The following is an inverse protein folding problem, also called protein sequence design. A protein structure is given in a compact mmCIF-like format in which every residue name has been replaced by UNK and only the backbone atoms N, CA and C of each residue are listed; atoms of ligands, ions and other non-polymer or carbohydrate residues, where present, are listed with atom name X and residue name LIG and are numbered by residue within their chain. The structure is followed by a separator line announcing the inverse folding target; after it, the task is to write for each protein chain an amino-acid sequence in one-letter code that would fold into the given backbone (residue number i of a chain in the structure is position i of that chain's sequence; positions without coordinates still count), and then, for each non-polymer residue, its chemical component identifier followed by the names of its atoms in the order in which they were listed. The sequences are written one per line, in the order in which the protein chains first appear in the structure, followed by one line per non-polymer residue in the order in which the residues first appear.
data_IF_807561198705
#
_entry.id   IF_807561198705
#
_cell.length_a   1.000
_cell.length_b   1.000
_cell.length_c   1.000
_cell.angle_alpha   90.00
_cell.angle_beta   90.00
_cell.angle_gamma   90.00
#
_symmetry.space_group_name_H-M   'P 1'
#
loop_
_entity.id
_entity.type
_entity.pdbx_description
1 polymer ?
#
# COMPACT_ATOMS: atom_id res chain seq x y z
N UNK A 1 -14.50 28.05 17.62
CA UNK A 1 -14.05 28.00 19.42
C UNK A 1 -14.16 26.53 19.08
N UNK A 2 -12.74 26.30 19.63
CA UNK A 2 -12.45 24.89 19.18
C UNK A 2 -13.10 24.04 20.75
N UNK A 3 -14.05 22.70 20.65
CA UNK A 3 -14.32 21.75 21.61
C UNK A 3 -13.85 20.38 21.78
N UNK A 4 -14.36 19.58 22.61
CA UNK A 4 -13.46 18.23 22.44
C UNK A 4 -12.62 17.90 23.84
N UNK A 5 -12.28 16.58 23.72
CA UNK A 5 -11.36 16.20 24.53
C UNK A 5 -10.01 16.64 23.95
N UNK A 6 -9.08 16.54 24.79
CA UNK A 6 -7.31 16.88 24.00
C UNK A 6 -7.23 15.77 22.57
N UNK A 7 -5.83 16.27 21.82
CA UNK A 7 -5.66 15.32 20.74
C UNK A 7 -4.93 14.24 21.30
N UNK A 8 -5.24 12.90 20.50
CA UNK A 8 -4.14 12.17 20.64
C UNK A 8 -2.59 12.92 20.59
N UNK A 9 -1.63 12.48 21.46
CA UNK A 9 -0.74 12.93 21.42
C UNK A 9 0.66 11.70 20.39
N UNK A 10 0.05 10.57 20.26
CA UNK A 10 0.86 9.57 19.47
C UNK A 10 0.50 9.63 17.83
N UNK A 11 -0.39 11.30 17.68
CA UNK A 11 -0.72 11.76 16.06
C UNK A 11 0.49 12.26 15.81
N UNK A 12 0.51 12.59 14.73
CA UNK A 12 1.65 13.19 13.79
C UNK A 12 1.60 14.10 13.13
N UNK A 13 1.68 15.38 12.32
CA UNK A 13 1.41 16.45 11.16
C UNK A 13 2.20 15.81 10.39
N UNK A 14 1.97 15.41 9.56
CA UNK A 14 2.50 15.39 8.12
C UNK A 14 2.86 16.06 7.35
N UNK A 15 4.31 16.95 6.60
CA UNK A 15 4.00 18.16 5.25
C UNK A 15 4.12 17.47 4.07
N UNK A 16 3.18 17.03 3.65
CA UNK A 16 3.31 16.33 2.17
C UNK A 16 4.15 16.96 1.03
N UNK A 17 5.12 16.72 0.54
CA UNK A 17 5.80 17.33 -0.68
C UNK A 17 6.39 16.40 -2.35
N UNK A 18 6.30 17.51 -2.97
CA UNK A 18 7.36 16.50 -4.23
C UNK A 18 8.71 16.81 -3.92
N UNK A 19 9.59 15.63 -3.78
CA UNK A 19 11.28 15.90 -3.23
C UNK A 19 11.81 16.46 -4.64
N UNK A 20 11.28 16.22 -5.85
CA UNK A 20 12.51 16.10 -7.52
C UNK A 20 11.73 17.70 -7.81
N UNK A 21 10.39 18.53 -7.49
CA UNK A 21 9.95 19.79 -7.56
C UNK A 21 11.01 20.67 -7.53
N UNK A 22 10.60 21.83 -8.22
CA UNK A 22 11.86 22.60 -8.16
C UNK A 22 11.61 23.93 -9.48
N UNK A 23 12.52 24.70 -9.31
CA UNK A 23 12.81 26.16 -9.96
C UNK A 23 14.47 26.10 -10.31
N UNK A 24 15.33 26.50 -11.78
CA UNK A 24 16.41 26.54 -11.87
C UNK A 24 17.25 25.40 -11.37
N UNK A 25 16.93 24.31 -11.35
CA UNK A 25 18.03 22.95 -10.79
C UNK A 25 18.05 23.16 -9.65
N UNK A 26 17.31 23.50 -8.61
CA UNK A 26 17.58 23.35 -7.15
C UNK A 26 16.22 22.80 -6.78
N UNK A 27 16.42 21.26 -6.22
CA UNK A 27 14.89 20.25 -5.51
C UNK A 27 14.30 20.73 -4.46
N UNK A 28 13.22 20.58 -4.04
CA UNK A 28 12.91 20.88 -2.32
C UNK A 28 13.60 20.06 -2.03
N UNK A 29 14.02 19.24 -2.10
CA UNK A 29 14.92 17.63 -0.90
C UNK A 29 16.40 18.58 -1.05
N UNK A 30 16.66 19.11 -2.54
CA UNK A 30 18.16 20.00 -2.28
C UNK A 30 18.13 21.05 -1.14
N UNK A 31 17.26 22.19 -2.04
CA UNK A 31 16.83 23.22 -0.96
C UNK A 31 16.88 23.17 0.70
N UNK A 32 16.17 21.61 1.05
CA UNK A 32 15.92 21.27 2.52
C UNK A 32 17.09 20.74 3.35
N UNK A 33 18.35 19.99 2.38
CA UNK A 33 19.24 19.46 2.40
C UNK A 33 20.67 20.48 2.65
N UNK A 34 20.13 22.17 2.06
CA UNK A 34 21.18 23.09 2.32
C UNK A 34 20.80 24.09 3.12
N UNK A 35 19.67 24.02 3.29
CA UNK A 35 19.12 25.07 4.27
C UNK A 35 18.52 25.14 5.28
N UNK A 36 18.00 23.53 5.51
CA UNK A 36 17.63 22.72 6.92
C UNK A 36 16.06 23.23 7.40
N UNK A 37 15.55 23.94 6.65
CA UNK A 37 14.33 24.43 6.69
C UNK A 37 13.02 24.13 5.84
N UNK A 38 11.94 24.06 6.31
CA UNK A 38 11.32 23.73 5.21
C UNK A 38 10.14 25.12 4.93
N UNK A 39 10.10 25.83 4.07
CA UNK A 39 9.85 26.91 3.59
C UNK A 39 8.16 26.89 3.17
N UNK A 40 7.57 27.91 3.40
CA UNK A 40 6.20 28.16 2.70
C UNK A 40 6.45 28.57 1.10
N UNK A 41 5.07 28.55 0.82
CA UNK A 41 4.63 28.74 -0.59
C UNK A 41 4.62 30.25 -1.08
N UNK A 42 4.94 31.55 -0.25
CA UNK A 42 4.48 32.88 -0.02
C UNK A 42 6.69 32.52 -0.19
N UNK A 43 7.12 32.24 0.23
CA UNK A 43 8.58 32.32 0.06
C UNK A 43 9.09 31.28 -1.21
N UNK A 44 8.78 30.12 -1.56
CA UNK A 44 9.19 29.78 -2.76
C UNK A 44 8.61 29.75 -3.98
N UNK A 45 7.16 30.44 -4.27
CA UNK A 45 6.53 30.13 -5.23
C UNK A 45 5.89 29.13 -5.82
N UNK A 46 6.16 27.92 -5.17
CA UNK A 46 6.20 26.60 -5.62
C UNK A 46 5.17 26.31 -4.68
N UNK A 47 4.02 25.62 -5.56
CA UNK A 47 2.77 24.81 -4.63
C UNK A 47 2.40 23.80 -5.58
N UNK A 48 1.55 22.67 -4.80
CA UNK A 48 1.08 21.56 -5.57
C UNK A 48 -0.76 22.24 -5.27
N UNK A 49 -0.70 23.18 -4.57
CA UNK A 49 -2.14 23.33 -4.83
C UNK A 49 -2.46 24.78 -5.74
N UNK A 50 -2.91 25.59 -5.71
CA UNK A 50 -3.05 27.05 -6.31
C UNK A 50 -2.03 27.96 -6.13
N UNK A 51 -1.72 28.34 -7.01
CA UNK A 51 -0.61 29.46 -6.90
C UNK A 51 -1.23 31.22 -6.63
N UNK A 52 -2.03 30.99 -5.48
CA UNK A 52 -2.19 32.30 -5.33
C UNK A 52 -1.57 32.76 -4.05
N UNK A 53 -0.87 32.41 -3.69
CA UNK A 53 -0.05 33.07 -2.15
C UNK A 53 0.70 34.17 -2.64
N UNK A 54 -0.11 35.47 -2.63
CA UNK A 54 0.68 36.63 -2.87
C UNK A 54 -0.76 37.80 -2.32
N UNK A 55 -0.26 38.76 -1.92
CA UNK A 55 -1.31 39.80 -1.20
C UNK A 55 -2.17 40.03 -2.45
N UNK A 56 -3.47 40.00 -1.60
CA UNK A 56 -4.87 39.97 -2.10
C UNK A 56 -5.34 38.68 -3.11
N UNK A 57 -4.43 37.44 -3.13
CA UNK A 57 -4.77 36.36 -3.54
C UNK A 57 -5.47 35.03 -2.63
N UNK A 58 -6.43 34.24 -3.40
CA UNK A 58 -7.28 33.59 -2.42
C UNK A 58 -6.41 32.89 -1.03
N UNK A 59 -4.71 32.63 -1.18
CA UNK A 59 -4.61 32.25 0.17
C UNK A 59 -4.33 32.94 0.89
N UNK A 60 -3.97 34.18 0.86
CA UNK A 60 -3.93 35.67 1.39
C UNK A 60 -5.22 35.48 2.02
N UNK A 61 -6.64 35.47 1.57
CA UNK A 61 -7.67 35.75 1.93
C UNK A 61 -7.91 34.95 2.76
N UNK A 62 -7.98 33.95 2.94
CA UNK A 62 -8.51 32.63 3.31
C UNK A 62 -7.59 32.81 4.89
N UNK A 63 -6.13 32.96 4.85
CA UNK A 63 -5.12 32.89 5.97
C UNK A 63 -5.30 34.28 6.90
N UNK A 64 -5.76 35.33 6.28
CA UNK A 64 -6.48 36.60 6.92
C UNK A 64 -7.96 36.32 7.81
N UNK A 65 -8.55 35.68 7.04
CA UNK A 65 -10.13 35.45 7.66
C UNK A 65 -9.79 34.54 8.73
N UNK A 66 -9.28 32.92 8.61
CA UNK A 66 -8.91 32.34 9.61
C UNK A 66 -8.21 32.52 10.62
N UNK A 67 -7.54 33.62 10.57
CA UNK A 67 -5.87 33.89 11.20
C UNK A 67 -6.50 35.18 12.32
N UNK A 68 -7.42 35.91 11.86
CA UNK A 68 -7.87 37.66 12.01
C UNK A 68 -7.03 38.55 11.52
N UNK A 69 -6.36 38.34 10.39
CA UNK A 69 -5.12 39.33 10.04
C UNK A 69 -3.77 38.99 10.64
N UNK A 70 -3.45 37.91 11.40
CA UNK A 70 -2.40 37.96 12.37
C UNK A 70 -1.11 37.69 11.79
N UNK A 71 -1.06 37.63 10.47
CA UNK A 71 -0.06 36.98 9.19
C UNK A 71 -0.20 38.57 8.08
N UNK A 72 -0.55 39.06 8.37
CA UNK A 72 -1.24 39.86 6.86
C UNK A 72 -0.09 41.13 7.37
N UNK A 73 0.57 41.48 7.69
CA UNK A 73 1.92 42.55 7.78
C UNK A 73 3.07 41.71 8.15
N UNK A 74 2.76 40.52 8.70
CA UNK A 74 4.10 39.27 9.13
C UNK A 74 4.71 38.84 7.75
N UNK A 75 6.34 38.73 7.73
CA UNK A 75 7.44 38.35 6.92
C UNK A 75 6.58 36.86 6.60
N UNK A 76 6.86 36.59 5.31
CA UNK A 76 6.63 35.06 4.84
C UNK A 76 7.05 34.12 5.83
N UNK A 77 8.20 34.35 6.19
CA UNK A 77 8.86 32.96 7.31
C UNK A 77 7.82 32.51 8.44
N UNK A 78 6.98 33.45 8.63
CA UNK A 78 6.27 33.53 9.84
C UNK A 78 4.67 32.81 9.41
N UNK A 79 4.56 32.86 8.41
CA UNK A 79 3.04 32.21 7.99
C UNK A 79 2.94 30.89 8.03
N UNK A 80 1.69 30.62 8.72
CA UNK A 80 1.99 28.74 8.82
C UNK A 80 1.97 27.90 7.29
N UNK A 81 2.91 26.90 7.77
CA UNK A 81 3.13 25.58 7.25
C UNK A 81 2.14 24.83 6.88
N UNK A 82 1.54 24.66 5.95
CA UNK A 82 -0.15 23.60 5.60
C UNK A 82 0.44 22.39 5.39
N UNK A 83 -0.24 21.42 6.24
CA UNK A 83 0.19 20.11 6.10
C UNK A 83 -1.48 19.11 6.76
N UNK A 84 -1.19 18.06 7.12
CA UNK A 84 -2.45 17.31 7.43
C UNK A 84 -2.53 16.65 8.82
N UNK A 85 -3.12 16.19 9.83
CA UNK A 85 -3.01 15.34 11.16
C UNK A 85 -3.03 14.16 10.68
N UNK A 86 -2.39 13.52 10.36
CA UNK A 86 -2.10 11.48 10.03
C UNK A 86 -2.98 10.81 10.64
N UNK A 87 -4.24 11.05 11.02
CA UNK A 87 -4.84 10.54 12.20
C UNK A 87 -5.49 9.44 11.56
N UNK A 88 -5.44 8.43 10.48
CA UNK A 88 -5.42 7.61 9.63
C UNK A 88 -4.27 6.97 9.83
N UNK A 89 -2.90 6.80 10.27
CA UNK A 89 -1.64 6.57 10.35
C UNK A 89 -1.14 5.93 8.92
N UNK A 90 -1.73 6.37 7.46
CA UNK A 90 -1.48 6.10 6.45
C UNK A 90 0.35 6.29 6.03
N UNK A 91 0.59 5.14 5.47
CA UNK A 91 2.47 5.59 5.19
C UNK A 91 2.66 6.63 4.11
N UNK A 92 2.19 7.33 3.46
CA UNK A 92 1.79 7.93 2.20
C UNK A 92 1.96 9.26 3.26
N UNK A 93 1.12 9.38 4.47
CA UNK A 93 1.13 10.92 5.23
C UNK A 93 -0.23 10.97 5.05
N UNK A 94 -0.34 12.25 5.46
CA UNK A 94 -2.32 12.34 6.14
C UNK A 94 -2.83 13.13 4.55
N UNK A 95 -1.94 13.50 3.65
CA UNK A 95 -2.93 14.82 2.18
C UNK A 95 -1.69 13.87 1.33
N UNK A 96 -1.83 13.05 1.13
CA UNK A 96 -1.09 12.12 -0.30
C UNK A 96 -1.47 13.02 -1.63
N UNK A 97 -2.36 13.72 -1.97
CA UNK A 97 -2.86 14.92 -2.85
C UNK A 97 -1.89 15.74 -3.06
N UNK A 98 -1.15 15.70 -2.36
CA UNK A 98 -0.07 17.52 -1.92
C UNK A 98 1.08 16.98 -2.33
N UNK A 99 1.68 15.57 -2.31
CA UNK A 99 3.55 14.96 -2.39
C UNK A 99 3.29 13.70 -2.38
N UNK A 100 4.33 13.16 -3.23
CA UNK A 100 4.83 11.94 -3.30
C UNK A 100 5.10 11.56 -1.81
N UNK A 101 5.77 12.76 -1.20
CA UNK A 101 6.84 12.47 -0.15
C UNK A 101 6.26 13.46 1.26
N UNK A 102 6.65 13.07 2.39
CA UNK A 102 6.46 13.86 3.63
C UNK A 102 7.24 14.21 4.54
N UNK A 103 7.17 15.32 5.16
CA UNK A 103 7.87 15.74 6.64
C UNK A 103 7.10 14.91 7.48
N UNK A 104 7.51 14.29 8.38
CA UNK A 104 6.72 13.47 9.96
C UNK A 104 7.28 14.45 10.96
N UNK A 105 6.42 15.37 11.29
CA UNK A 105 7.08 16.47 12.31
C UNK A 105 6.86 15.95 13.88
N UNK A 106 7.64 16.19 14.65
CA UNK A 106 8.25 15.83 15.80
C UNK A 106 6.28 16.12 16.79
N UNK A 107 6.58 15.49 17.76
CA UNK A 107 5.33 15.89 18.77
C UNK A 107 4.96 16.92 19.40
N UNK A 108 6.09 17.67 19.74
CA UNK A 108 5.68 19.02 20.19
C UNK A 108 5.31 20.17 19.58
N UNK A 109 5.35 20.07 18.34
CA UNK A 109 4.63 20.80 16.92
C UNK A 109 3.15 20.67 17.22
N UNK A 110 2.66 19.94 17.61
CA UNK A 110 1.65 19.64 17.93
C UNK A 110 1.08 20.94 18.95
N UNK A 111 1.47 21.21 19.75
CA UNK A 111 1.23 22.75 20.54
C UNK A 111 1.39 23.94 20.32
N UNK A 112 1.52 23.82 18.36
CA UNK A 112 1.87 25.55 17.72
C UNK A 112 1.27 25.06 16.09
N UNK A 113 0.20 24.12 16.47
CA UNK A 113 -0.56 24.14 15.82
C UNK A 113 -1.92 24.65 15.73
N UNK A 114 -2.83 24.40 14.35
CA UNK A 114 -4.45 24.96 14.51
C UNK A 114 -4.43 23.71 13.53
N UNK A 115 -6.01 22.97 13.63
CA UNK A 115 -6.55 22.39 12.58
C UNK A 115 -7.81 22.84 12.68
N UNK A 116 -8.42 22.16 10.98
CA UNK A 116 -9.56 22.42 10.73
C UNK A 116 -9.85 20.96 9.39
N UNK A 117 -11.53 20.78 9.50
CA UNK A 117 -11.62 20.03 8.61
C UNK A 117 -13.50 20.87 8.06
N UNK A 118 -13.38 21.13 6.79
CA UNK A 118 -12.58 20.68 5.56
C UNK A 118 -11.24 21.57 5.62
N UNK A 119 -10.66 21.34 4.73
CA UNK A 119 -9.39 22.15 4.13
C UNK A 119 -9.78 23.70 3.90
N UNK A 120 -9.21 24.45 4.11
CA UNK A 120 -9.20 25.93 4.33
C UNK A 120 -9.89 26.78 3.25
N UNK A 121 -9.81 26.07 1.96
CA UNK A 121 -10.17 26.66 0.63
C UNK A 121 -11.89 26.41 0.85
N UNK A 122 -12.30 24.94 1.91
CA UNK A 122 -13.70 25.53 2.09
C UNK A 122 -14.61 25.83 2.37
N UNK A 123 -13.31 26.95 3.04
CA UNK A 123 -14.30 28.32 4.52
C UNK A 123 -14.72 26.69 5.59
N UNK A 124 -13.91 26.21 6.26
CA UNK A 124 -14.73 25.74 7.59
C UNK A 124 -14.88 26.50 8.30
N UNK A 125 -16.19 25.95 9.43
CA UNK A 125 -16.42 27.02 10.27
C UNK A 125 -15.88 26.07 11.95
N UNK A 126 -15.31 24.66 11.48
CA UNK A 126 -14.93 24.41 12.82
C UNK A 126 -13.00 24.10 12.83
N UNK A 127 -13.06 24.59 14.23
CA UNK A 127 -11.40 24.71 14.22
C UNK A 127 -10.82 24.04 15.34
N UNK A 128 -9.73 23.55 15.35
CA UNK A 128 -9.35 22.63 16.66
C UNK A 128 -8.00 23.54 17.24
N UNK A 129 -7.07 22.70 18.46
CA UNK A 129 -5.71 22.92 18.81
C UNK A 129 -5.43 21.55 19.33
N UNK A 130 -4.39 21.21 19.60
CA UNK A 130 -4.03 19.87 20.36
C UNK A 130 -4.35 19.81 21.85
N UNK A 131 -4.89 21.34 22.78
CA UNK A 131 -5.79 21.46 23.89
C UNK A 131 -6.84 21.05 23.98
N UNK A 132 -7.92 21.13 22.47
CA UNK A 132 -9.15 21.10 22.37
C UNK A 132 -9.52 20.34 20.94
N UNK A 133 -10.08 19.37 20.63
CA UNK A 133 -10.19 18.26 19.27
C UNK A 133 -11.08 17.88 18.94
N UNK A 134 -11.97 18.02 18.06
CA UNK A 134 -13.45 17.56 17.75
C UNK A 134 -13.54 17.16 16.46
N UNK A 135 -12.41 17.40 15.49
CA UNK A 135 -12.81 17.81 14.17
C UNK A 135 -12.70 15.94 13.85
N UNK A 136 -12.31 15.07 14.10
CA UNK A 136 -12.25 13.43 14.19
C UNK A 136 -13.94 12.69 13.71
N UNK A 137 -14.89 13.70 14.39
CA UNK A 137 -16.07 13.36 14.00
C UNK A 137 -16.99 13.62 12.74
N UNK A 138 -16.06 14.82 12.04
CA UNK A 138 -16.35 15.62 10.81
C UNK A 138 -15.98 14.99 9.99
N UNK A 139 -14.60 14.18 10.20
CA UNK A 139 -13.90 13.74 9.48
C UNK A 139 -14.61 12.26 9.17
N UNK A 140 -15.20 11.38 10.30
CA UNK A 140 -15.51 10.51 10.29
C UNK A 140 -17.49 10.46 9.15
N UNK A 141 -17.88 11.58 9.58
CA UNK A 141 -19.30 11.89 8.90
C UNK A 141 -18.96 11.83 7.30
N UNK A 142 -17.73 12.36 6.93
CA UNK A 142 -17.37 12.49 5.88
C UNK A 142 -17.35 11.07 5.27
N UNK A 143 -16.46 10.54 5.67
CA UNK A 143 -16.14 8.90 5.51
C UNK A 143 -17.04 8.39 4.83
N UNK A 144 -18.20 8.10 5.96
CA UNK A 144 -19.68 8.11 5.35
C UNK A 144 -20.48 8.25 4.49
N UNK A 145 -20.24 9.79 3.81
CA UNK A 145 -20.44 10.32 2.86
C UNK A 145 -19.99 9.92 1.68
N UNK A 146 -18.59 9.73 1.26
CA UNK A 146 -17.61 9.35 0.54
C UNK A 146 -18.15 8.02 0.06
N UNK A 147 -18.43 7.32 1.44
CA UNK A 147 -18.75 5.83 0.92
C UNK A 147 -19.62 5.68 0.24
N UNK A 148 -20.69 6.71 0.38
CA UNK A 148 -22.36 6.74 -0.36
C UNK A 148 -22.58 7.12 -2.02
N UNK A 149 -20.94 7.14 -2.27
CA UNK A 149 -20.96 7.92 -3.78
C UNK A 149 -21.46 6.83 -4.68
N UNK A 150 -22.44 7.18 -5.86
CA UNK A 150 -22.44 6.17 -6.44
C UNK A 150 -21.67 6.06 -7.75
N UNK A 151 -20.62 6.85 -7.84
CA UNK A 151 -19.69 6.93 -9.03
C UNK A 151 -17.81 7.63 -8.96
N UNK A 152 -17.31 7.31 -9.30
CA UNK A 152 -15.87 7.85 -9.30
C UNK A 152 -15.94 9.37 -9.26
N UNK A 153 -16.95 10.01 -10.52
CA UNK A 153 -16.90 11.40 -10.77
C UNK A 153 -17.59 12.03 -9.50
N UNK A 154 -18.49 11.49 -8.96
CA UNK A 154 -19.43 11.89 -7.83
C UNK A 154 -18.37 12.03 -6.70
N UNK A 155 -17.33 11.07 -6.15
CA UNK A 155 -16.29 10.81 -5.28
C UNK A 155 -15.38 12.27 -5.84
N UNK A 156 -15.01 12.22 -7.15
CA UNK A 156 -14.17 13.40 -8.14
C UNK A 156 -14.56 14.95 -7.29
N UNK A 157 -15.97 15.29 -7.60
CA UNK A 157 -16.43 16.15 -7.03
C UNK A 157 -16.04 16.47 -5.68
N UNK A 158 -17.14 15.99 -4.76
CA UNK A 158 -16.79 15.58 -3.10
C UNK A 158 -15.54 15.95 -2.44
N UNK A 159 -14.39 15.12 -3.16
CA UNK A 159 -13.15 15.11 -2.56
C UNK A 159 -12.61 13.74 -2.50
N UNK A 160 -13.49 12.86 -1.86
CA UNK A 160 -13.29 11.83 -1.94
C UNK A 160 -12.03 11.77 -0.91
N UNK A 161 -11.51 9.96 -1.18
CA UNK A 161 -10.26 9.63 -0.50
C UNK A 161 -9.22 10.89 -0.55
N UNK A 162 -8.76 11.78 -1.34
CA UNK A 162 -8.13 12.37 -1.46
C UNK A 162 -7.99 13.72 -0.17
N UNK A 163 -9.31 14.44 -0.07
CA UNK A 163 -9.81 15.66 0.78
C UNK A 163 -10.36 14.74 2.26
N UNK A 164 -10.27 13.91 2.50
CA UNK A 164 -10.24 13.14 3.95
C UNK A 164 -9.78 13.93 4.72
N UNK A 165 -8.63 14.32 5.23
CA UNK A 165 -7.48 14.85 5.63
C UNK A 165 -8.16 16.06 6.36
N UNK A 166 -8.14 15.77 7.74
CA UNK A 166 -7.86 16.80 8.77
C UNK A 166 -6.83 17.96 8.61
N UNK A 167 -6.54 19.63 8.07
CA UNK A 167 -5.50 20.55 7.93
C UNK A 167 -5.12 20.61 8.38
N UNK A 168 -3.50 20.65 9.01
CA UNK A 168 -3.28 21.32 9.92
C UNK A 168 -2.54 22.52 9.33
N UNK A 169 -2.21 23.50 10.38
CA UNK A 169 -1.20 24.55 9.91
C UNK A 169 -0.63 24.84 11.53
N UNK A 170 0.70 24.48 10.88
CA UNK A 170 2.19 25.13 11.59
C UNK A 170 2.38 25.76 11.94
N UNK A 171 2.25 26.99 13.11
CA UNK A 171 2.92 28.38 13.35
C UNK A 171 4.29 28.38 13.47
N UNK A 172 5.35 29.11 12.51
CA UNK A 172 6.29 29.38 13.26
C UNK A 172 6.86 28.63 11.87
N UNK A 173 8.79 28.78 12.15
CA UNK A 173 9.71 28.20 11.22
C UNK A 173 9.58 26.67 11.44
N UNK A 174 9.17 25.51 10.22
CA UNK A 174 9.56 24.26 10.82
C UNK A 174 11.12 23.85 9.90
N UNK A 175 11.90 23.67 11.71
CA UNK A 175 13.25 23.39 11.22
C UNK A 175 13.87 22.03 11.34
N UNK A 176 14.36 21.35 10.39
CA UNK A 176 14.37 19.98 10.14
C UNK A 176 15.52 19.21 11.85
N UNK A 177 16.21 19.74 12.27
CA UNK A 177 16.78 19.45 13.43
C UNK A 177 15.96 19.77 14.47
N UNK A 178 14.88 20.38 14.63
CA UNK A 178 13.92 20.18 15.52
C UNK A 178 12.91 19.81 15.41
N UNK A 179 12.44 19.85 14.53
CA UNK A 179 10.82 19.87 14.35
C UNK A 179 10.34 18.25 13.57
N UNK A 180 11.62 18.01 13.02
CA UNK A 180 11.26 16.87 11.98
C UNK A 180 12.29 15.44 12.45
N UNK A 181 11.11 14.38 12.65
CA UNK A 181 11.14 12.97 13.31
C UNK A 181 11.96 11.74 12.04
N UNK A 182 11.47 12.53 10.83
CA UNK A 182 11.99 12.05 9.38
C UNK A 182 11.60 12.43 8.67
N UNK A 183 12.21 12.34 7.68
CA UNK A 183 11.61 12.68 5.94
C UNK A 183 11.34 11.16 5.37
N UNK A 184 9.90 11.04 5.07
CA UNK A 184 9.61 9.54 4.34
C UNK A 184 9.56 9.71 3.27
N UNK A 185 10.24 9.09 2.32
CA UNK A 185 10.02 9.17 0.40
C UNK A 185 9.40 7.94 0.03
N UNK A 186 8.91 8.64 -1.23
CA UNK A 186 8.55 7.45 -2.32
C UNK A 186 9.88 6.53 -2.75
N UNK A 187 9.14 4.90 -2.61
CA UNK A 187 10.27 4.28 -3.17
C UNK A 187 10.99 4.38 -4.76
N UNK A 188 10.39 5.22 -5.35
CA UNK A 188 10.52 5.37 -6.70
C UNK A 188 12.22 6.30 -6.89
N UNK A 189 12.27 6.89 -5.48
CA UNK A 189 13.47 7.71 -5.45
C UNK A 189 14.62 6.78 -5.33
N UNK A 190 14.86 5.73 -4.96
CA UNK A 190 15.54 4.76 -4.38
C UNK A 190 16.69 5.18 -5.33
N UNK A 191 17.81 4.90 -5.81
CA UNK A 191 19.11 4.79 -6.68
C UNK A 191 19.13 6.45 -7.01
N UNK A 192 18.23 7.13 -7.04
CA UNK A 192 18.07 8.59 -7.72
C UNK A 192 18.75 9.59 -6.70
N UNK A 193 19.10 10.39 -7.63
CA UNK A 193 20.00 12.01 -7.15
C UNK A 193 19.06 12.36 -5.74
N UNK A 194 17.80 12.19 -5.65
CA UNK A 194 16.84 12.68 -4.56
C UNK A 194 17.18 12.03 -3.60
N UNK A 195 17.49 10.55 -3.50
CA UNK A 195 17.92 9.99 -2.18
C UNK A 195 19.09 10.19 -1.45
N UNK A 196 20.44 10.47 -3.09
CA UNK A 196 21.48 11.38 -2.22
C UNK A 196 21.48 12.76 -1.91
N UNK A 197 20.67 13.02 -2.41
CA UNK A 197 20.09 14.74 -1.56
C UNK A 197 19.75 14.40 -0.34
N UNK A 198 18.64 13.17 -0.23
CA UNK A 198 17.92 12.87 1.26
C UNK A 198 18.73 12.90 2.43
N UNK A 199 20.07 11.70 1.87
CA UNK A 199 21.04 11.60 3.11
C UNK A 199 21.80 12.69 3.51
N UNK A 200 21.78 13.86 3.03
CA UNK A 200 22.62 14.90 3.58
C UNK A 200 21.48 15.88 4.44
N UNK A 201 20.13 15.54 5.05
CA UNK A 201 19.33 16.17 5.82
C UNK A 201 19.45 16.13 6.98
N UNK A 202 20.39 15.73 7.54
CA UNK A 202 20.41 15.31 9.07
C UNK A 202 19.48 14.99 9.85
N UNK A 203 18.30 14.31 9.33
CA UNK A 203 17.47 13.72 10.01
C UNK A 203 17.19 12.12 9.18
N UNK A 204 16.74 11.30 9.97
CA UNK A 204 16.54 10.35 9.60
C UNK A 204 15.36 9.76 8.06
N UNK A 205 16.12 9.08 6.98
CA UNK A 205 15.32 9.16 6.26
C UNK A 205 14.35 7.96 6.10
N UNK A 206 12.89 7.87 5.53
CA UNK A 206 12.23 6.49 5.60
C UNK A 206 11.33 6.25 4.35
N UNK A 207 11.55 5.32 4.35
CA UNK A 207 10.30 4.51 2.75
C UNK A 207 9.07 4.46 3.00
N UNK A 208 7.87 5.38 2.51
CA UNK A 208 6.96 4.65 2.56
C UNK A 208 6.40 3.40 1.46
N UNK A 209 5.50 3.16 1.65
CA UNK A 209 4.65 1.81 0.68
C UNK A 209 4.42 2.47 -0.88
N UNK A 210 5.16 3.45 -1.32
CA UNK A 210 4.98 3.82 -2.35
C UNK A 210 3.51 3.96 -3.59
N UNK A 211 3.79 4.32 -4.38
CA UNK A 211 2.31 4.71 -5.15
C UNK A 211 2.15 4.47 -6.70
N UNK A 212 1.80 3.26 -7.29
CA UNK A 212 2.17 2.89 -9.12
C UNK A 212 1.14 2.66 -9.54
N UNK A 213 0.21 3.13 -10.88
CA UNK A 213 -0.82 3.24 -11.62
C UNK A 213 -0.47 2.47 -12.68
N UNK A 214 -1.09 1.66 -13.67
CA UNK A 214 -0.52 1.30 -14.48
C UNK A 214 -1.82 1.90 -15.98
N UNK A 215 -1.13 2.02 -16.76
CA UNK A 215 -1.91 2.99 -18.12
C UNK A 215 -2.97 2.01 -18.16
N UNK A 216 -3.42 0.55 -18.33
CA UNK A 216 -4.50 0.45 -17.97
C UNK A 216 -5.58 0.57 -17.40
N UNK A 217 -5.03 0.60 -15.57
CA UNK A 217 -5.94 1.24 -14.46
C UNK A 217 -6.42 3.04 -15.00
N UNK A 218 -5.30 3.39 -15.59
CA UNK A 218 -5.23 5.17 -15.92
C UNK A 218 -6.18 4.96 -17.26
N UNK A 219 -6.67 4.00 -18.23
CA UNK A 219 -7.42 4.13 -18.65
C UNK A 219 -9.39 3.52 -18.49
N UNK A 220 -9.25 2.92 -17.48
CA UNK A 220 -10.67 3.02 -16.59
C UNK A 220 -10.70 4.05 -15.38
N UNK A 221 -10.25 5.07 -15.46
CA UNK A 221 -10.50 6.36 -14.39
C UNK A 221 -10.07 7.44 -15.09
N UNK A 222 -9.81 7.41 -16.36
CA UNK A 222 -10.30 8.73 -17.87
C UNK A 222 -10.89 9.86 -17.36
N UNK A 223 -12.53 9.77 -16.26
CA UNK A 223 -13.11 10.64 -16.37
C UNK A 223 -12.68 11.40 -14.73
N UNK A 224 -12.23 10.51 -13.94
CA UNK A 224 -12.02 10.96 -12.69
C UNK A 224 -11.74 12.66 -12.69
N UNK A 225 -10.70 12.54 -13.61
CA UNK A 225 -9.76 14.28 -13.65
C UNK A 225 -10.48 14.88 -15.06
N UNK A 226 -9.82 15.91 -15.08
CA UNK A 226 -9.83 16.30 -16.52
C UNK A 226 -9.16 15.02 -18.03
N UNK A 227 -9.75 15.53 -18.94
CA UNK A 227 -9.05 14.29 -20.07
C UNK A 227 -7.34 14.88 -20.27
N UNK A 228 -7.03 15.79 -20.45
CA UNK A 228 -5.69 16.57 -20.42
C UNK A 228 -4.74 15.35 -19.46
N UNK A 229 -5.38 15.31 -18.34
CA UNK A 229 -4.48 14.05 -17.10
C UNK A 229 -4.50 12.69 -17.64
N UNK A 230 -5.51 11.88 -18.20
CA UNK A 230 -5.48 10.96 -19.00
C UNK A 230 -4.38 11.40 -20.19
N UNK A 231 -4.72 11.68 -21.12
CA UNK A 231 -3.59 12.49 -22.33
C UNK A 231 -2.03 11.95 -21.78
N UNK A 232 -1.69 13.21 -20.74
CA UNK A 232 -0.72 12.88 -20.42
C UNK A 232 0.36 12.24 -19.70
N UNK A 233 -0.71 11.17 -18.78
CA UNK A 233 -0.63 10.27 -18.47
C UNK A 233 -0.38 8.88 -18.44
N UNK A 234 -0.87 8.96 -19.95
CA UNK A 234 -0.63 7.79 -21.49
C UNK A 234 0.92 8.38 -21.94
N UNK A 235 1.53 9.73 -22.49
CA UNK A 235 2.29 9.99 -22.69
C UNK A 235 3.60 10.18 -22.08
N UNK A 236 3.35 9.71 -20.68
CA UNK A 236 4.88 10.06 -19.71
C UNK A 236 4.98 8.54 -19.41
N UNK A 237 3.91 7.95 -19.19
CA UNK A 237 3.85 6.99 -18.70
C UNK A 237 5.38 5.91 -19.17
N UNK A 238 6.25 4.89 -18.01
CA UNK A 238 7.65 4.18 -18.43
C UNK A 238 6.99 3.08 -18.15
N UNK A 239 6.86 1.91 -19.56
CA UNK A 239 7.00 0.67 -19.33
C UNK A 239 5.22 0.28 -19.14
N UNK A 240 4.46 1.34 -19.52
CA UNK A 240 3.05 0.94 -18.95
C UNK A 240 3.09 1.42 -17.58
N UNK A 241 3.69 2.09 -17.22
CA UNK A 241 3.27 2.43 -15.61
C UNK A 241 3.71 4.03 -14.96
N UNK A 242 3.00 4.76 -13.98
CA UNK A 242 3.58 5.91 -13.50
C UNK A 242 4.02 6.03 -12.07
N UNK A 243 4.55 6.27 -11.73
CA UNK A 243 5.01 6.65 -10.37
C UNK A 243 5.52 7.89 -9.94
N UNK A 244 6.14 8.22 -8.73
CA UNK A 244 6.59 9.57 -8.42
C UNK A 244 7.09 10.48 -9.38
N UNK A 245 8.31 9.61 -9.86
CA UNK A 245 9.31 9.93 -10.25
C UNK A 245 9.25 9.87 -11.76
N UNK A 246 8.74 9.17 -12.65
CA UNK A 246 8.21 9.38 -13.01
C UNK A 246 7.40 10.70 -13.84
N UNK A 247 6.14 10.95 -13.18
CA UNK A 247 5.49 12.58 -13.04
C UNK A 247 6.39 13.43 -12.82
N UNK A 248 7.44 13.56 -11.78
CA UNK A 248 8.14 14.44 -11.30
C UNK A 248 8.97 14.83 -12.34
N UNK A 249 9.65 13.71 -13.32
CA UNK A 249 10.65 14.23 -14.78
C UNK A 249 9.53 15.04 -15.49
N UNK A 250 8.38 14.02 -15.77
CA UNK A 250 7.55 15.09 -17.04
C UNK A 250 7.13 16.58 -16.40
N UNK A 251 7.16 16.54 -14.70
CA UNK A 251 7.19 18.10 -14.13
C UNK A 251 8.46 18.71 -14.58
N UNK A 252 9.74 18.61 -13.99
CA UNK A 252 11.02 19.10 -14.23
C UNK A 252 11.15 19.32 -16.01
N UNK A 253 10.35 18.71 -16.95
CA UNK A 253 11.02 19.63 -18.06
C UNK A 253 10.36 20.74 -18.31
N UNK A 254 9.28 21.10 -17.66
CA UNK A 254 8.39 22.62 -18.22
C UNK A 254 7.42 22.83 -18.70
N UNK A 255 7.39 21.34 -20.22
CA UNK A 255 6.44 21.08 -20.89
C UNK A 255 5.45 21.34 -21.03
N UNK A 256 4.82 20.77 -19.65
CA UNK A 256 3.51 20.44 -19.64
C UNK A 256 2.83 21.46 -18.44
N UNK A 257 1.10 21.73 -18.55
CA UNK A 257 0.87 22.28 -17.97
C UNK A 257 0.92 21.84 -16.40
N UNK A 258 1.15 22.76 -15.33
CA UNK A 258 1.06 22.05 -13.75
C UNK A 258 0.07 21.78 -13.43
N UNK A 259 -1.27 22.00 -13.72
CA UNK A 259 -2.18 21.62 -13.26
C UNK A 259 -2.91 19.67 -13.79
N UNK A 260 -2.20 19.74 -15.21
CA UNK A 260 -2.24 18.45 -15.57
C UNK A 260 -1.95 17.68 -14.88
N UNK A 261 -0.21 17.68 -14.71
CA UNK A 261 1.16 17.32 -13.96
C UNK A 261 0.47 16.82 -12.19
N UNK A 262 -0.33 17.96 -12.05
CA UNK A 262 -0.91 17.46 -10.43
C UNK A 262 -2.28 16.68 -10.40
N UNK A 263 -2.86 17.03 -11.69
CA UNK A 263 -4.30 15.80 -11.70
C UNK A 263 -3.46 14.13 -11.89
N UNK A 264 -2.61 13.94 -12.86
CA UNK A 264 -1.65 12.69 -13.29
C UNK A 264 -1.76 12.45 -11.59
N UNK A 265 -0.44 13.21 -10.88
CA UNK A 265 -0.93 13.02 -9.25
C UNK A 265 -1.73 12.75 -8.50
N UNK A 266 -2.68 13.20 -8.56
CA UNK A 266 -3.87 12.46 -8.53
C UNK A 266 -4.43 11.38 -8.59
N UNK A 267 -4.54 11.14 -9.78
CA UNK A 267 -5.23 9.52 -10.56
C UNK A 267 -3.86 8.50 -9.59
N UNK A 268 -2.33 9.10 -9.71
CA UNK A 268 -1.64 7.77 -9.06
C UNK A 268 -1.88 7.80 -7.67
N UNK A 269 -2.07 8.65 -6.83
CA UNK A 269 -2.46 9.10 -5.31
C UNK A 269 -3.26 7.66 -5.08
N UNK A 270 -4.71 8.08 -6.03
CA UNK A 270 -5.57 7.37 -5.66
C UNK A 270 -5.93 6.25 -5.89
N UNK A 271 -5.81 6.06 -7.18
CA UNK A 271 -5.24 4.46 -7.84
C UNK A 271 -4.20 3.86 -7.94
N UNK A 272 -3.44 4.52 -7.79
CA UNK A 272 -2.33 3.87 -7.45
C UNK A 272 -1.51 2.33 -6.59
N UNK A 273 -1.32 1.69 -6.36
CA UNK A 273 -1.20 0.78 -5.60
C UNK A 273 -0.11 0.43 -4.95
N UNK A 274 0.71 0.58 -3.33
CA UNK A 274 2.22 0.26 -3.18
C UNK A 274 2.71 0.26 -4.09
N UNK A 275 4.29 0.71 -4.24
CA UNK A 275 5.34 0.47 -4.51
C UNK A 275 5.85 -0.80 -3.46
N UNK A 276 5.81 -2.21 -3.64
CA UNK A 276 6.44 -3.17 -3.05
C UNK A 276 7.74 -3.46 -3.44
N UNK A 277 8.72 -2.71 -2.73
CA UNK A 277 10.21 -2.45 -2.91
C UNK A 277 10.67 -4.13 -3.16
N UNK A 278 9.44 -4.85 -3.11
CA UNK A 278 9.83 -6.45 -3.16
C UNK A 278 9.06 -7.52 -4.12
N UNK A 279 8.88 -6.41 -5.45
CA UNK A 279 7.61 -7.25 -6.69
C UNK A 279 6.90 -8.33 -5.92
N UNK A 280 5.71 -7.89 -5.25
CA UNK A 280 4.50 -8.73 -4.58
C UNK A 280 3.99 -9.28 -5.43
N UNK A 281 4.26 -10.27 -5.93
CA UNK A 281 3.52 -11.08 -7.21
C UNK A 281 1.99 -11.79 -6.29
N UNK A 282 2.42 -11.76 -4.86
CA UNK A 282 0.96 -12.86 -4.39
C UNK A 282 1.29 -12.39 -2.96
N UNK A 283 2.22 -12.26 -2.39
CA UNK A 283 1.93 -11.90 -0.49
C UNK A 283 2.93 -11.12 0.11
N UNK A 284 2.34 -10.41 1.11
CA UNK A 284 3.34 -9.27 1.53
C UNK A 284 4.07 -10.02 2.78
N UNK A 285 5.47 -9.98 2.10
CA UNK A 285 6.78 -10.43 2.61
C UNK A 285 6.92 -9.38 4.42
N UNK A 286 6.43 -8.54 4.83
CA UNK A 286 7.06 -7.76 6.04
C UNK A 286 6.21 -8.43 6.90
N UNK A 287 5.34 -9.03 6.99
CA UNK A 287 4.42 -9.73 8.31
C UNK A 287 4.69 -11.30 7.52
N UNK A 288 5.30 -12.36 8.45
CA UNK A 288 5.15 -13.78 8.57
C UNK A 288 4.04 -14.52 9.03
N UNK A 289 3.11 -13.59 9.86
CA UNK A 289 1.93 -14.39 10.32
C UNK A 289 0.95 -13.06 10.22
N UNK A 290 -0.05 -13.43 9.27
CA UNK A 290 -1.65 -12.17 9.95
C UNK A 290 -2.42 -12.98 10.45
N UNK A 291 -2.80 -13.21 11.36
CA UNK A 291 -3.45 -14.16 12.85
C UNK A 291 -4.89 -13.28 12.33
N UNK A 292 -5.37 -11.71 11.45
CA UNK A 292 -6.81 -11.88 11.59
C UNK A 292 -7.09 -12.34 10.36
N UNK A 293 -6.39 -11.90 9.10
CA UNK A 293 -6.90 -12.98 8.11
C UNK A 293 -7.58 -14.74 7.99
N UNK A 294 -6.64 -15.09 8.56
CA UNK A 294 -6.34 -16.50 9.29
C UNK A 294 -7.97 -16.49 10.13
N UNK A 295 -8.07 -15.89 11.12
CA UNK A 295 -9.27 -16.00 11.60
C UNK A 295 -10.71 -15.69 10.85
N UNK A 296 -10.54 -14.69 9.96
CA UNK A 296 -11.88 -14.16 9.04
C UNK A 296 -11.75 -15.64 8.05
N UNK A 297 -10.96 -16.18 7.42
CA UNK A 297 -11.10 -17.09 6.40
C UNK A 297 -11.69 -18.59 7.67
N UNK A 298 -11.80 -19.12 8.65
CA UNK A 298 -11.97 -19.90 9.56
C UNK A 298 -13.81 -19.39 9.79
N UNK A 299 -13.82 -18.00 10.33
CA UNK A 299 -15.05 -17.49 10.35
C UNK A 299 -16.10 -18.07 9.13
N UNK A 300 -15.62 -17.39 7.75
CA UNK A 300 -16.36 -17.23 6.66
C UNK A 300 -16.69 -18.97 6.34
N UNK A 301 -15.52 -19.66 6.16
CA UNK A 301 -15.84 -20.98 6.27
C UNK A 301 -16.80 -21.36 6.80
N UNK A 302 -16.95 -21.15 8.42
CA UNK A 302 -18.54 -21.80 9.06
C UNK A 302 -19.38 -21.18 8.69
N UNK A 303 -19.91 -19.50 8.55
CA UNK A 303 -20.81 -19.11 7.83
C UNK A 303 -21.17 -19.85 6.05
N UNK A 304 -20.05 -20.19 5.51
CA UNK A 304 -20.71 -20.96 4.53
C UNK A 304 -21.21 -22.36 4.59
N UNK A 305 -21.13 -22.69 5.61
CA UNK A 305 -21.90 -24.03 5.78
C UNK A 305 -20.42 -25.04 5.55
N UNK A 306 -19.08 -24.38 5.81
CA UNK A 306 -17.76 -25.29 5.38
C UNK A 306 -17.38 -25.11 4.04
N UNK A 307 -16.07 -25.76 3.99
CA UNK A 307 -15.30 -25.75 2.47
C UNK A 307 -15.32 -27.18 1.96
N UNK A 308 -15.72 -27.32 0.80
CA UNK A 308 -15.38 -28.90 0.79
C UNK A 308 -13.46 -28.68 -0.28
N UNK A 309 -13.39 -30.20 0.84
CA UNK A 309 -12.14 -31.10 0.28
C UNK A 309 -11.78 -30.71 -1.37
N UNK A 310 -12.29 -30.90 -2.05
CA UNK A 310 -11.83 -30.31 -3.54
C UNK A 310 -11.52 -28.91 -3.38
N UNK A 311 -12.31 -28.08 -3.39
CA UNK A 311 -11.71 -26.70 -3.35
C UNK A 311 -10.51 -26.27 -2.93
N UNK A 312 -10.33 -27.09 -1.57
CA UNK A 312 -8.52 -26.85 -0.89
C UNK A 312 -7.61 -27.65 -1.77
N UNK A 313 -7.91 -28.89 -2.41
CA UNK A 313 -7.07 -29.52 -3.70
C UNK A 313 -6.91 -28.22 -5.01
N UNK A 314 -7.54 -27.61 -5.26
CA UNK A 314 -8.07 -27.18 -6.05
C UNK A 314 -7.24 -25.91 -6.07
N UNK A 315 -6.95 -25.48 -4.67
CA UNK A 315 -6.21 -23.94 -4.54
C UNK A 315 -4.36 -24.23 -4.73
N UNK A 316 -4.44 -25.28 -4.15
CA UNK A 316 -3.18 -26.05 -4.14
C UNK A 316 -2.57 -26.02 -5.44
N UNK A 317 -3.49 -26.85 -6.45
CA UNK A 317 -3.23 -27.14 -7.91
C UNK A 317 -2.80 -26.18 -8.81
N UNK A 318 -3.73 -25.13 -8.08
CA UNK A 318 -3.93 -23.79 -9.12
C UNK A 318 -2.52 -22.82 -8.78
N UNK A 319 -1.77 -23.39 -7.30
CA UNK A 319 -0.41 -22.72 -7.46
C UNK A 319 0.75 -23.28 -8.39
N UNK A 320 0.74 -24.65 -8.65
CA UNK A 320 1.40 -25.51 -9.31
C UNK A 320 1.38 -25.67 -10.77
N UNK A 321 -0.17 -25.06 -10.94
CA UNK A 321 -0.44 -24.10 -12.40
C UNK A 321 0.07 -23.00 -12.77
N UNK A 322 0.09 -22.05 -11.82
CA UNK A 322 1.14 -20.65 -11.78
C UNK A 322 2.62 -21.16 -12.12
N UNK A 323 3.35 -21.81 -11.49
CA UNK A 323 4.70 -21.99 -11.40
C UNK A 323 4.88 -23.17 -12.92
N UNK A 324 3.92 -23.73 -13.61
CA UNK A 324 4.20 -24.72 -14.78
C UNK A 324 4.04 -23.68 -15.74
N UNK A 325 2.98 -22.89 -15.59
CA UNK A 325 2.96 -21.34 -16.82
C UNK A 325 3.87 -20.53 -16.96
N UNK A 326 4.51 -20.43 -15.24
CA UNK A 326 5.46 -19.12 -15.46
C UNK A 326 7.14 -19.74 -16.34
N UNK A 327 6.77 -21.46 -16.21
CA UNK A 327 7.93 -21.90 -16.32
C UNK A 327 8.10 -22.18 -18.19
N UNK A 328 6.77 -21.84 -18.66
CA UNK A 328 5.92 -22.03 -19.96
C UNK A 328 6.65 -23.10 -20.39
N UNK A 329 6.40 -24.53 -19.43
CA UNK A 329 6.93 -25.72 -19.48
C UNK A 329 5.26 -26.59 -19.28
N UNK A 330 5.17 -27.80 -19.28
CA UNK A 330 3.86 -28.22 -18.93
C UNK A 330 4.61 -29.46 -17.79
N UNK A 331 3.84 -28.89 -16.25
CA UNK A 331 4.17 -29.78 -15.09
C UNK A 331 3.14 -30.82 -14.88
N UNK A 332 4.20 -31.44 -13.95
CA UNK A 332 3.47 -32.58 -12.96
C UNK A 332 3.08 -32.41 -11.64
N UNK A 333 1.78 -32.64 -11.55
CA UNK A 333 0.93 -32.34 -9.79
C UNK A 333 0.50 -33.69 -9.23
N UNK A 334 1.15 -34.08 -8.51
CA UNK A 334 0.91 -35.69 -7.91
C UNK A 334 -0.24 -35.12 -6.69
N UNK A 335 -1.73 -35.94 -6.39
CA UNK A 335 -2.48 -35.52 -5.36
C UNK A 335 -2.19 -37.03 -4.34
N UNK A 336 -1.99 -37.35 -2.87
CA UNK A 336 -2.08 -38.61 -2.53
C UNK A 336 -2.89 -38.00 -1.56
N UNK A 337 -3.83 -39.15 -1.37
CA UNK A 337 -4.69 -39.27 -0.34
C UNK A 337 -3.85 -40.34 0.60
N UNK A 338 -3.44 -39.87 1.93
CA UNK A 338 -3.26 -40.49 3.10
C UNK A 338 -4.35 -41.62 3.70
N UNK A 339 -4.34 -42.63 4.08
CA UNK A 339 -4.64 -43.53 5.57
C UNK A 339 -4.69 -42.88 6.57
N UNK A 340 -3.93 -41.71 6.95
CA UNK A 340 -4.70 -40.66 7.95
C UNK A 340 -5.45 -40.00 7.72
N UNK A 341 -6.23 -39.67 6.69
CA UNK A 341 -6.97 -38.40 5.90
C UNK A 341 -6.07 -37.05 5.45
N UNK A 342 -5.20 -37.09 5.85
CA UNK A 342 -4.21 -36.30 4.99
C UNK A 342 -4.47 -36.38 3.57
N UNK A 343 -3.74 -35.20 3.18
CA UNK A 343 -3.72 -35.32 1.58
C UNK A 343 -2.39 -34.37 1.04
N UNK A 344 -1.61 -34.96 0.05
CA UNK A 344 -0.58 -34.06 0.03
C UNK A 344 -0.35 -34.06 -1.53
N UNK A 345 -0.31 -32.96 -1.89
CA UNK A 345 0.06 -32.32 -3.46
C UNK A 345 1.28 -32.01 -3.65
N UNK A 346 2.09 -32.90 -4.64
CA UNK A 346 3.80 -32.58 -4.74
C UNK A 346 3.69 -31.99 -6.31
N UNK A 347 4.22 -30.84 -6.26
CA UNK A 347 4.24 -29.94 -7.72
C UNK A 347 5.85 -30.77 -8.29
N UNK A 348 6.48 -30.14 -10.01
CA UNK A 348 7.72 -30.34 -10.15
C UNK A 348 8.21 -29.20 -10.25
N UNK A 349 7.95 -28.18 -9.90
CA UNK A 349 7.86 -26.28 -10.41
C UNK A 349 9.43 -26.24 -9.55
N UNK A 350 9.52 -24.51 -9.44
CA UNK A 350 10.91 -23.94 -9.34
C UNK A 350 10.99 -23.93 -7.49
N UNK A 351 9.59 -24.77 -6.98
CA UNK A 351 9.93 -24.30 -5.41
C UNK A 351 9.46 -22.82 -5.61
N UNK A 352 8.72 -22.12 -4.01
CA UNK A 352 8.28 -21.54 -3.35
C UNK A 352 9.70 -20.72 -3.35
N UNK A 353 9.90 -18.97 -3.97
CA UNK A 353 10.76 -18.09 -3.98
C UNK A 353 11.27 -17.95 -2.39
N UNK A 354 12.65 -17.55 -2.40
CA UNK A 354 13.47 -17.92 -0.90
C UNK A 354 14.43 -16.81 -1.01
N UNK A 355 14.52 -15.64 0.05
CA UNK A 355 15.18 -14.77 0.11
C UNK A 355 15.81 -14.43 1.05
N UNK A 356 17.04 -13.41 1.42
CA UNK A 356 17.64 -13.29 2.14
C UNK A 356 17.26 -11.34 2.66
N UNK A 357 17.17 -11.69 4.34
CA UNK A 357 16.75 -10.50 5.10
C UNK A 357 18.16 -9.56 4.76
N UNK A 358 18.47 -8.23 5.28
CA UNK A 358 19.35 -7.50 5.43
C UNK A 358 20.90 -7.94 6.79
N UNK A 359 19.96 -9.31 7.27
CA UNK A 359 20.92 -9.90 8.38
C UNK A 359 21.30 -10.90 7.84
N UNK A 360 21.55 -11.23 6.70
CA UNK A 360 21.57 -12.51 6.22
C UNK A 360 20.87 -13.59 5.96
N UNK A 361 20.17 -14.00 6.78
CA UNK A 361 18.72 -14.76 7.43
C UNK A 361 18.14 -14.75 6.39
N UNK A 362 17.55 -16.26 6.14
CA UNK A 362 16.69 -16.84 4.81
C UNK A 362 15.44 -16.72 5.13
N UNK A 363 14.68 -16.05 4.40
CA UNK A 363 13.00 -15.24 4.34
C UNK A 363 12.24 -16.23 3.62
N UNK A 364 11.39 -16.88 4.13
CA UNK A 364 10.36 -17.62 2.94
C UNK A 364 8.93 -16.75 2.73
N UNK A 365 8.84 -17.21 1.58
CA UNK A 365 7.07 -16.55 1.15
C UNK A 365 6.56 -16.69 2.24
N UNK A 366 5.61 -16.00 2.73
CA UNK A 366 4.49 -16.51 3.55
C UNK A 366 3.31 -17.10 3.31
N UNK A 367 3.06 -17.86 2.37
CA UNK A 367 2.17 -18.27 1.76
C UNK A 367 1.24 -18.71 2.13
N UNK A 368 1.51 -19.11 3.50
CA UNK A 368 0.40 -20.44 4.10
C UNK A 368 -0.25 -19.38 5.39
N UNK A 369 0.11 -18.21 5.70
CA UNK A 369 0.32 -17.44 6.83
C UNK A 369 -0.32 -15.91 6.56
N UNK A 370 0.01 -15.38 5.47
CA UNK A 370 -0.78 -14.04 4.68
C UNK A 370 -1.76 -14.07 3.42
N UNK A 371 -2.67 -12.92 3.11
CA UNK A 371 -3.69 -12.78 2.32
C UNK A 371 -2.52 -13.22 1.16
N UNK A 372 -3.14 -14.01 -0.23
CA UNK A 372 -2.47 -13.57 -1.47
C UNK A 372 -3.34 -11.91 -2.23
N UNK A 373 -2.70 -11.19 -2.03
CA UNK A 373 -2.84 -9.98 -2.68
C UNK A 373 -4.04 -9.51 -4.33
N UNK A 374 -3.10 -10.85 -4.90
CA UNK A 374 -3.75 -10.84 -6.44
C UNK A 374 -5.59 -10.95 -5.58
N UNK A 375 -5.87 -11.90 -5.01
CA UNK A 375 -7.16 -12.73 -4.89
C UNK A 375 -7.39 -11.81 -3.31
N UNK A 376 -7.37 -10.16 -3.32
CA UNK A 376 -7.88 -9.30 -1.78
C UNK A 376 -9.45 -9.79 -2.20
N UNK A 377 -9.95 -9.16 -3.54
CA UNK A 377 -11.06 -8.79 -3.71
C UNK A 377 -11.76 -9.97 -4.67
N UNK A 378 -12.77 -10.51 -3.90
CA UNK A 378 -13.14 -11.78 -4.88
C UNK A 378 -14.16 -11.43 -5.68
N UNK A 379 -14.56 -10.37 -5.88
CA UNK A 379 -15.19 -10.29 -7.10
C UNK A 379 -14.67 -10.11 -8.69
N UNK A 380 -13.12 -10.01 -8.23
CA UNK A 380 -11.92 -10.18 -9.36
C UNK A 380 -11.48 -11.19 -9.19
N UNK A 381 -11.07 -11.91 -8.20
CA UNK A 381 -10.31 -13.45 -8.46
C UNK A 381 -11.02 -14.33 -9.11
N UNK A 382 -9.89 -15.18 -10.10
CA UNK A 382 -10.45 -16.23 -11.30
C UNK A 382 -11.11 -17.00 -10.20
N UNK A 383 -11.72 -17.84 -11.35
CA UNK A 383 -12.49 -18.60 -10.65
C UNK A 383 -11.69 -20.11 -10.88
N UNK A 384 -11.99 -21.03 -9.83
CA UNK A 384 -11.36 -22.48 -10.04
C UNK A 384 -12.08 -23.09 -10.57
N UNK A 385 -12.17 -24.73 -10.84
CA UNK A 385 -12.98 -25.85 -11.76
C UNK A 385 -14.29 -25.94 -10.79
N UNK A 386 -14.08 -25.67 -9.64
CA UNK A 386 -15.06 -26.05 -9.19
C UNK A 386 -16.37 -24.41 -9.07
N UNK A 387 -16.14 -23.22 -9.78
CA UNK A 387 -16.43 -21.78 -9.72
C UNK A 387 -16.50 -21.50 -8.72
N UNK A 388 -15.90 -21.58 -7.61
CA UNK A 388 -15.78 -20.82 -6.66
C UNK A 388 -14.36 -20.00 -6.72
N UNK A 389 -14.28 -18.36 -6.06
CA UNK A 389 -13.32 -17.91 -6.68
C UNK A 389 -12.07 -18.27 -5.63
N UNK A 390 -10.88 -17.73 -6.18
CA UNK A 390 -9.64 -18.42 -5.56
C UNK A 390 -9.01 -17.54 -4.31
N UNK A 391 -8.85 -18.18 -3.10
CA UNK A 391 -8.88 -17.29 -2.09
C UNK A 391 -7.15 -17.43 -2.01
N UNK A 392 -6.25 -18.51 -2.19
CA UNK A 392 -4.67 -18.77 -2.05
C UNK A 392 -4.61 -19.68 -0.94
N UNK A 393 -3.48 -20.23 -0.91
CA UNK A 393 -2.75 -21.05 0.25
C UNK A 393 -2.76 -20.89 1.34
N UNK A 394 -3.44 -19.81 1.67
CA UNK A 394 -3.72 -19.47 3.39
C UNK A 394 -4.95 -20.22 3.51
N UNK A 395 -5.60 -20.00 2.71
CA UNK A 395 -7.44 -20.65 3.22
C UNK A 395 -6.98 -21.95 3.06
N UNK A 396 -6.04 -22.57 2.73
CA UNK A 396 -6.08 -24.09 3.06
C UNK A 396 -5.55 -24.06 4.42
N UNK A 397 -4.20 -23.68 4.78
CA UNK A 397 -3.70 -23.83 5.68
C UNK A 397 -4.63 -23.15 7.00
N UNK A 398 -5.43 -22.58 6.84
CA UNK A 398 -6.39 -21.84 8.10
C UNK A 398 -7.11 -22.26 8.61
N UNK A 399 -7.75 -23.73 7.78
CA UNK A 399 -9.22 -24.46 7.72
C UNK A 399 -8.62 -25.95 7.81
N UNK A 400 -6.97 -26.34 8.28
CA UNK A 400 -6.35 -27.78 8.30
C UNK A 400 -6.06 -27.54 9.80
N UNK A 401 -6.45 -28.58 10.27
CA UNK A 401 -5.64 -29.18 12.01
C UNK A 401 -3.99 -29.05 12.02
N UNK A 402 -3.38 -28.94 10.87
CA UNK A 402 -1.90 -28.66 10.58
C UNK A 402 -2.11 -28.95 9.08
N UNK A 403 -0.94 -28.53 8.19
CA UNK A 403 -0.18 -28.35 6.87
C UNK A 403 1.50 -27.91 7.47
N UNK A 404 2.09 -28.97 6.29
CA UNK A 404 3.32 -28.91 6.34
C UNK A 404 3.90 -28.63 5.10
N UNK A 405 4.90 -27.74 4.34
CA UNK A 405 4.71 -26.82 3.21
C UNK A 405 6.75 -27.47 3.19
N UNK A 406 6.55 -28.50 2.33
CA UNK A 406 8.14 -28.31 2.04
C UNK A 406 8.83 -28.06 0.71
N UNK A 407 9.56 -27.08 0.34
CA UNK A 407 10.12 -26.62 -0.40
C UNK A 407 11.32 -27.22 -1.25
N UNK A 408 11.41 -27.51 -2.30
CA UNK A 408 12.67 -28.11 -2.56
C UNK A 408 13.03 -27.47 -4.19
N UNK A 409 14.51 -26.24 -4.06
CA UNK A 409 14.64 -25.79 -5.17
C UNK A 409 16.35 -26.19 -4.93
N UNK A 410 17.31 -25.70 -6.04
CA UNK A 410 18.80 -26.58 -6.11
C UNK A 410 19.69 -25.73 -5.27
N UNK A 411 19.47 -25.01 -5.02
CA UNK A 411 20.56 -24.53 -3.50
C UNK A 411 20.14 -25.29 -1.83
N UNK A 412 18.78 -25.77 -1.83
CA UNK A 412 18.56 -26.52 -0.53
C UNK A 412 17.26 -27.09 -0.85
N UNK A 413 16.10 -27.69 0.34
CA UNK A 413 14.97 -28.16 0.51
C UNK A 413 14.69 -27.33 2.42
N UNK A 414 13.71 -27.21 2.61
CA UNK A 414 13.41 -27.02 3.59
C UNK A 414 11.78 -27.17 4.06
N UNK A 415 11.56 -27.15 5.17
CA UNK A 415 10.07 -27.61 5.83
C UNK A 415 9.77 -27.00 6.80
N UNK A 416 8.38 -26.41 6.61
CA UNK A 416 7.69 -26.06 7.73
C UNK A 416 6.46 -26.34 8.11
N UNK A 417 6.09 -26.86 9.71
CA UNK A 417 4.20 -26.88 9.92
C UNK A 417 3.52 -25.62 10.60
N UNK A 418 2.29 -25.88 10.04
CA UNK A 418 1.50 -24.83 10.02
C UNK A 418 0.10 -25.50 11.18
N UNK A 419 -0.51 -24.76 11.97
CA UNK A 419 -1.56 -25.27 12.75
C UNK A 419 -2.41 -24.32 12.45
N UNK A 420 -3.46 -24.43 11.65
CA UNK A 420 -4.45 -23.25 11.61
C UNK A 420 -3.96 -22.17 11.09
N UNK A 421 -2.78 -22.31 10.27
CA UNK A 421 -2.29 -21.72 9.20
C UNK A 421 -1.17 -20.72 9.80
N UNK A 422 -0.80 -20.79 11.38
CA UNK A 422 -0.12 -20.20 12.17
C UNK A 422 1.07 -21.27 12.32
N UNK A 423 2.31 -20.88 12.00
CA UNK A 423 3.55 -21.61 11.78
C UNK A 423 4.01 -22.44 13.37
N UNK A 424 3.85 -23.68 13.82
CA UNK A 424 4.55 -24.34 15.01
C UNK A 424 6.20 -24.82 15.15
N UNK A 425 6.54 -24.73 13.91
CA UNK A 425 8.12 -24.99 14.06
C UNK A 425 8.77 -24.10 13.07
N UNK A 426 10.05 -24.19 13.56
CA UNK A 426 11.05 -23.14 12.88
C UNK A 426 11.50 -23.94 11.63
N UNK A 427 12.11 -22.82 10.37
CA UNK A 427 12.31 -23.06 9.37
C UNK A 427 13.47 -24.71 9.21
N UNK A 428 13.13 -26.07 8.37
CA UNK A 428 13.90 -26.78 9.23
C UNK A 428 14.27 -26.97 8.08
N UNK A 429 15.91 -27.24 8.24
CA UNK A 429 16.13 -28.10 6.63
C UNK A 429 15.73 -29.31 6.73
N UNK A 430 15.91 -29.65 5.40
CA UNK A 430 15.09 -31.78 5.13
C UNK A 430 16.96 -31.95 3.99
N UNK A 431 17.31 -33.01 5.20
CA UNK A 431 18.57 -33.55 4.54
C UNK A 431 18.32 -34.26 3.79
N UNK A 432 18.80 -34.92 2.36
CA UNK A 432 19.34 -35.69 1.72
C UNK A 432 17.77 -35.46 0.53
N UNK A 433 17.81 -34.13 -0.22
CA UNK A 433 17.17 -34.16 -1.19
C UNK A 433 17.43 -33.89 -2.41
N UNK A 434 19.03 -33.85 -2.12
CA UNK A 434 20.40 -33.28 -3.26
C UNK A 434 19.67 -34.59 -4.20
N UNK A 435 19.29 -34.31 -5.37
CA UNK A 435 18.94 -35.09 -6.82
C UNK A 435 17.50 -35.46 -6.78
N UNK A 436 16.55 -35.04 -5.91
CA UNK A 436 14.91 -34.91 -5.83
C UNK A 436 14.48 -33.92 -6.71
N UNK A 437 14.96 -33.51 -7.42
CA UNK A 437 15.07 -32.50 -8.23
C UNK A 437 13.93 -30.94 -7.54
N UNK A 438 13.33 -30.22 -8.03
CA UNK A 438 12.49 -29.48 -7.96
C UNK A 438 11.52 -29.07 -7.74
N UNK A 439 10.97 -28.20 -6.72
CA UNK A 439 9.54 -27.82 -6.39
C UNK A 439 8.57 -27.94 -5.34
N UNK A 440 7.56 -28.08 -5.11
CA UNK A 440 6.39 -27.69 -3.89
C UNK A 440 6.17 -28.93 -3.27
N UNK A 441 5.85 -29.26 -2.10
CA UNK A 441 4.92 -30.45 -1.83
C UNK A 441 3.90 -29.65 -0.54
N UNK A 442 2.37 -29.97 -0.50
CA UNK A 442 1.64 -29.28 0.28
C UNK A 442 1.26 -30.66 1.02
N UNK A 443 1.31 -30.65 2.54
CA UNK A 443 0.61 -31.57 2.95
C UNK A 443 -0.47 -31.88 4.29
N UNK A 444 -1.70 -31.45 4.34
CA UNK A 444 -2.25 -31.12 5.22
C UNK A 444 -3.70 -32.27 5.62
N UNK A 445 -3.85 -31.91 6.88
CA UNK A 445 -4.79 -32.82 7.77
C UNK A 445 -5.98 -31.64 7.81
N UNK A 446 -7.18 -31.95 6.97
CA UNK A 446 -8.29 -31.27 6.99
C UNK A 446 -8.79 -31.17 8.19
N UNK A 447 -9.72 -29.41 8.93
CA UNK A 447 -10.34 -29.79 10.24
C UNK A 447 -11.93 -30.24 10.41
N UNK A 448 -12.42 -31.74 10.09
CA UNK A 448 -13.97 -31.35 10.44
C UNK A 448 -14.73 -30.23 10.55
N UNK A 449 -14.14 -29.63 11.34
CA UNK A 449 -14.96 -28.41 12.11
C UNK A 449 -15.22 -27.34 10.35
N UNK A 450 -14.77 -27.15 9.48
CA UNK A 450 -14.20 -26.35 8.52
C UNK A 450 -14.65 -26.53 7.05
N UNK A 451 -14.30 -28.17 7.14
CA UNK A 451 -13.93 -29.06 5.80
C UNK A 451 -14.77 -30.42 5.83
N UNK A 452 -15.83 -30.09 4.58
CA UNK A 452 -16.52 -31.57 4.42
C UNK A 452 -15.57 -32.16 3.42
N UNK A 453 -15.31 -33.62 4.04
CA UNK A 453 -14.28 -34.65 3.25
C UNK A 453 -15.49 -35.57 2.39
N UNK A 454 -15.07 -34.96 0.76
CA UNK A 454 -15.95 -35.89 -0.18
C UNK A 454 -14.64 -36.85 -0.66
N UNK A 455 -15.78 -38.00 -1.57
CA UNK A 455 -14.25 -38.60 -2.39
C UNK A 455 -14.04 -37.74 -3.83
N UNK A 456 -12.43 -37.67 -3.73
CA UNK A 456 -12.12 -37.54 -4.69
C UNK A 456 -12.02 -38.31 -6.01
N UNK A 457 -12.29 -37.98 -7.17
CA UNK A 457 -12.02 -38.63 -8.50
C UNK A 457 -11.18 -37.69 -9.46
N UNK A 458 -10.47 -38.16 -10.51
CA UNK A 458 -9.02 -37.81 -11.41
C UNK A 458 -9.91 -36.71 -11.83
N UNK A 459 -11.44 -36.99 -12.58
CA UNK A 459 -12.26 -35.79 -13.10
C UNK A 459 -12.39 -34.05 -12.32
N UNK A 460 -12.14 -34.78 -10.61
CA UNK A 460 -12.38 -33.33 -9.79
C UNK A 460 -11.44 -32.32 -10.24
N UNK A 461 -10.49 -33.17 -10.45
CA UNK A 461 -8.97 -32.23 -10.11
C UNK A 461 -7.90 -31.77 -11.75
N UNK A 462 -9.27 -31.77 -12.97
CA UNK A 462 -8.72 -31.37 -14.23
C UNK A 462 -9.62 -29.74 -14.13
N UNK A 463 -8.79 -29.79 -15.25
CA UNK A 463 -8.80 -28.18 -15.75
C UNK A 463 -7.89 -27.03 -15.55
N UNK A 464 -6.62 -27.94 -15.30
CA UNK A 464 -5.43 -27.13 -15.59
C UNK A 464 -4.73 -27.26 -17.10
N UNK A 465 -4.45 -25.72 -17.21
CA UNK A 465 -3.26 -26.10 -18.66
C UNK A 465 -2.24 -26.70 -18.89
N UNK A 466 -1.53 -25.94 -17.68
CA UNK A 466 -0.08 -26.39 -17.46
C UNK A 466 0.21 -27.36 -16.88
N UNK A 467 -0.60 -28.26 -16.14
CA UNK A 467 -0.06 -29.34 -15.55
C UNK A 467 -0.93 -30.69 -15.74
N UNK A 468 -0.18 -31.56 -15.77
CA UNK A 468 -0.95 -32.74 -15.63
C UNK A 468 -1.51 -33.24 -14.40
N UNK A 469 -2.33 -33.96 -13.52
CA UNK A 469 -2.46 -33.97 -11.83
C UNK A 469 -2.81 -35.72 -12.58
N UNK A 470 -2.22 -36.20 -11.39
CA UNK A 470 -1.59 -37.59 -11.24
C UNK A 470 -2.88 -37.84 -9.57
N UNK A 471 -3.65 -38.47 -9.41
CA UNK A 471 -4.17 -39.09 -8.09
C UNK A 471 -3.51 -40.84 -8.21
N UNK A 472 -3.12 -40.46 -6.56
CA UNK A 472 -2.82 -41.57 -5.75
C UNK A 472 -3.67 -42.13 -4.40
N UNK A 473 -3.86 -42.89 -3.99
CA UNK A 473 -4.24 -43.36 -2.91
C UNK A 473 -4.07 -44.61 -1.66
#
# INVERSE_FOLDING_TARGET
MSSGAPLDRSLRITLNFHPDRGSAGDTVVDRLAREGIYRDQFETGTSNGGLTAHPGGDRFRWESRIFGGAYDDAPASERPRYGALNHRRRGVGGAVRFGSSHLRLAEHVLDRATFCFPDSFREPADFGTAGRFDLLRMSAAFDLAAAACASEREEAEQGGILDDYVEAHVHGVVALAEDVEAVVLDPSYRGTEVEAAAARLGVPVEWHEGRVLTVEELGRRRHYRDPDAYDLGLAVAREGLLDAAVIGEAARTGLHHPQSIKQVWHLTARFGRPVHDWRTMTHDWGTSVDHVHLAELRCGALMLGGVSLRHLVLEVLAYANDEAEALGRRGLAVVTLHPDGSVEIRDDGRGTDTRRDDAGRIVRKPVMATQDVRFADPGSAPRLADRRPRVGMSSVAAVSRWLVHTNRREEGAWSQRYEHGVPTTTLADVAGCAGEGTGTSVRFLPDPAYVTVGVLSTSDLGGHAWIEVALRR
#
